data_IF_405786345343
#
_entry.id   IF_405786345343
#
_cell.length_a   1.000
_cell.length_b   1.000
_cell.length_c   1.000
_cell.angle_alpha   90.00
_cell.angle_beta   90.00
_cell.angle_gamma   90.00
#
_symmetry.space_group_name_H-M   'P 1'
#
loop_
_entity.id
_entity.type
_entity.pdbx_description
1 polymer ?
#
# COMPACT_ATOMS: atom_id res chain seq x y z
N UNK A 1 10.06 -27.60 -1.49
CA UNK A 1 9.13 -26.06 -0.81
C UNK A 1 8.01 -26.41 -2.10
N UNK A 2 6.48 -25.94 -1.49
CA UNK A 2 5.44 -26.23 -2.93
C UNK A 2 5.38 -25.11 -3.38
N UNK A 3 4.64 -24.92 -4.90
CA UNK A 3 4.83 -23.02 -5.67
C UNK A 3 4.04 -22.04 -4.54
N UNK A 4 3.09 -22.66 -4.00
CA UNK A 4 2.32 -21.54 -2.99
C UNK A 4 3.31 -21.44 -1.88
N UNK A 5 4.34 -21.73 -0.98
CA UNK A 5 5.20 -21.69 0.01
C UNK A 5 6.21 -20.63 -0.71
N UNK A 6 6.64 -21.16 -2.11
CA UNK A 6 7.37 -20.10 -2.68
C UNK A 6 6.48 -18.39 -2.90
N UNK A 7 5.64 -18.37 -3.14
CA UNK A 7 5.02 -17.58 -3.65
C UNK A 7 5.21 -16.44 -2.25
N UNK A 8 4.09 -16.92 -1.46
CA UNK A 8 4.63 -16.68 0.01
C UNK A 8 5.37 -16.17 0.69
N UNK A 9 6.47 -16.69 0.31
CA UNK A 9 8.05 -16.22 0.83
C UNK A 9 8.23 -14.94 0.33
N UNK A 10 8.32 -14.92 -1.04
CA UNK A 10 8.12 -13.85 -1.87
C UNK A 10 7.38 -12.89 -1.65
N UNK A 11 5.84 -13.10 -1.05
CA UNK A 11 5.05 -11.54 -0.68
C UNK A 11 5.45 -11.29 0.80
N UNK A 12 6.24 -12.28 1.32
CA UNK A 12 6.91 -11.66 2.99
C UNK A 12 7.91 -10.67 2.52
N UNK A 13 8.63 -11.55 1.67
CA UNK A 13 9.81 -10.10 1.17
C UNK A 13 9.80 -8.81 0.14
N UNK A 14 8.86 -9.00 -0.51
CA UNK A 14 8.56 -7.88 -1.38
C UNK A 14 7.23 -6.68 -0.11
N UNK A 15 6.37 -7.32 0.36
CA UNK A 15 5.53 -6.12 1.66
C UNK A 15 6.87 -5.63 2.36
N UNK A 16 7.93 -6.77 3.23
CA UNK A 16 8.90 -6.32 3.73
C UNK A 16 9.86 -4.70 3.16
N UNK A 17 10.08 -5.19 2.05
CA UNK A 17 11.31 -4.04 1.17
C UNK A 17 9.93 -2.90 1.10
N UNK A 18 8.71 -3.28 0.18
CA UNK A 18 7.93 -1.77 0.31
C UNK A 18 7.70 -0.95 1.29
N UNK A 19 7.33 -1.72 2.42
CA UNK A 19 7.25 -0.94 3.94
C UNK A 19 8.14 -0.61 4.70
N UNK A 20 9.35 -1.37 4.73
CA UNK A 20 10.70 -0.76 5.17
C UNK A 20 11.18 0.49 4.25
N UNK A 21 11.00 0.38 3.36
CA UNK A 21 11.32 1.97 2.23
C UNK A 21 10.53 3.01 2.52
N UNK A 22 9.14 2.80 2.26
CA UNK A 22 8.14 3.12 2.78
C UNK A 22 8.03 4.49 3.86
N UNK A 23 8.20 3.17 4.95
CA UNK A 23 7.51 4.08 6.60
C UNK A 23 9.44 4.16 7.02
N UNK A 24 10.17 4.13 6.59
CA UNK A 24 11.65 4.38 6.78
C UNK A 24 11.46 5.64 6.23
N UNK A 25 11.23 6.16 5.29
CA UNK A 25 11.27 7.30 4.37
C UNK A 25 10.34 8.32 5.53
N UNK A 26 9.18 8.13 5.87
CA UNK A 26 8.46 8.72 6.94
C UNK A 26 9.11 8.96 8.36
N UNK A 27 9.24 7.78 8.99
CA UNK A 27 10.34 8.18 9.80
C UNK A 27 11.88 9.05 9.40
N UNK A 28 12.36 9.18 8.31
CA UNK A 28 13.30 9.64 8.05
C UNK A 28 12.81 11.09 8.08
N UNK A 29 11.91 11.61 7.48
CA UNK A 29 11.41 12.81 7.10
C UNK A 29 10.83 13.67 8.63
N UNK A 30 9.62 12.87 9.42
CA UNK A 30 9.24 13.51 10.74
C UNK A 30 10.43 13.48 11.41
N UNK A 31 10.95 12.48 12.20
CA UNK A 31 11.79 12.33 13.32
C UNK A 31 13.18 12.95 13.15
N UNK A 32 13.32 13.02 11.94
CA UNK A 32 15.10 13.84 11.74
C UNK A 32 14.74 14.75 10.91
N UNK A 33 13.80 15.04 10.17
CA UNK A 33 14.42 16.05 9.27
C UNK A 33 15.11 16.62 8.22
N UNK A 34 14.70 14.92 8.10
CA UNK A 34 16.29 14.65 6.50
C UNK A 34 15.57 14.76 5.12
N UNK A 35 13.91 14.96 5.28
CA UNK A 35 13.23 14.68 3.56
C UNK A 35 12.84 16.29 3.84
N UNK A 36 12.68 16.75 2.74
CA UNK A 36 11.92 18.48 2.30
C UNK A 36 11.02 18.25 1.72
N UNK A 37 9.48 18.03 2.44
CA UNK A 37 8.53 18.05 1.49
C UNK A 37 7.97 16.95 1.47
N UNK A 38 6.49 16.59 0.92
CA UNK A 38 5.97 15.53 0.69
C UNK A 38 6.34 14.85 -0.52
N UNK A 39 6.84 15.34 -1.39
CA UNK A 39 7.51 14.76 -2.95
C UNK A 39 8.83 13.63 -2.42
N UNK A 40 9.31 13.96 -2.09
CA UNK A 40 10.39 13.25 -1.12
C UNK A 40 10.15 11.92 -0.98
N UNK A 41 8.92 12.17 -0.18
CA UNK A 41 8.45 10.83 0.83
C UNK A 41 7.66 9.89 -0.52
N UNK A 42 6.67 10.63 -0.93
CA UNK A 42 6.55 9.65 -2.35
C UNK A 42 7.12 9.38 -2.98
N UNK A 43 8.25 9.85 -3.46
CA UNK A 43 9.36 9.57 -4.36
C UNK A 43 10.00 7.97 -3.49
N UNK A 44 10.26 7.93 -2.98
CA UNK A 44 10.61 7.11 -1.91
C UNK A 44 9.92 6.04 -1.88
N UNK A 45 8.48 6.09 -1.92
CA UNK A 45 7.29 5.22 -1.66
C UNK A 45 7.34 4.19 -2.81
N UNK A 46 7.44 5.16 -4.06
CA UNK A 46 7.03 5.09 -5.12
C UNK A 46 8.41 3.82 -5.76
N UNK A 47 9.26 4.57 -5.76
CA UNK A 47 10.66 3.14 -5.75
C UNK A 47 10.61 2.24 -5.38
N UNK A 48 10.24 2.35 -3.93
CA UNK A 48 10.10 1.22 -2.78
C UNK A 48 9.51 0.28 -3.31
N UNK A 49 8.35 0.36 -3.55
CA UNK A 49 7.12 -0.31 -4.28
C UNK A 49 7.40 -1.06 -5.91
N UNK A 50 8.24 -0.04 -6.77
CA UNK A 50 8.76 -0.63 -8.03
C UNK A 50 9.97 -1.33 -7.69
N UNK A 51 11.19 -1.24 -6.63
CA UNK A 51 11.95 -2.04 -6.09
C UNK A 51 11.37 -3.78 -5.82
N UNK A 52 10.58 -3.56 -4.81
CA UNK A 52 9.82 -4.82 -4.43
C UNK A 52 9.15 -5.53 -5.43
N UNK A 53 8.22 -5.19 -6.33
CA UNK A 53 8.11 -5.76 -7.63
C UNK A 53 8.95 -6.53 -8.16
N UNK A 54 9.77 -5.63 -8.69
CA UNK A 54 11.08 -6.30 -9.70
C UNK A 54 11.58 -7.13 -8.94
N UNK A 55 11.79 -7.27 -7.81
CA UNK A 55 12.48 -8.78 -6.53
C UNK A 55 11.21 -9.80 -6.83
N UNK A 56 10.31 -9.76 -6.75
CA UNK A 56 9.55 -10.67 -6.09
C UNK A 56 8.62 -10.86 -7.18
N UNK A 57 8.03 -9.97 -8.41
CA UNK A 57 7.01 -10.62 -9.61
C UNK A 57 7.11 -11.76 -10.05
N UNK A 58 8.04 -11.95 -10.28
CA UNK A 58 8.54 -13.43 -11.27
C UNK A 58 8.31 -14.93 -10.35
N UNK A 59 7.53 -14.74 -9.10
CA UNK A 59 7.71 -15.52 -8.06
C UNK A 59 6.43 -15.45 -7.87
N UNK A 60 5.36 -14.58 -6.78
CA UNK A 60 4.66 -14.61 -6.18
C UNK A 60 3.89 -13.61 -7.53
N UNK A 61 4.01 -13.19 -8.40
CA UNK A 61 3.13 -12.40 -8.91
C UNK A 61 2.71 -10.57 -8.56
N UNK A 62 3.89 -10.40 -7.31
CA UNK A 62 4.05 -9.30 -6.40
C UNK A 62 2.49 -8.58 -5.96
N UNK A 63 1.88 -9.33 -5.48
CA UNK A 63 0.33 -8.42 -5.01
C UNK A 63 1.29 -7.58 -4.42
N UNK A 64 1.80 -7.77 -3.18
CA UNK A 64 2.33 -7.05 -1.69
C UNK A 64 1.24 -6.48 -0.81
N UNK A 65 -0.37 -6.61 -1.20
CA UNK A 65 -1.12 -5.69 -0.88
C UNK A 65 -2.53 -6.50 -0.86
N UNK A 66 -3.19 -6.63 0.14
CA UNK A 66 -4.51 -7.26 0.58
C UNK A 66 -5.79 -7.25 -0.23
N UNK A 67 -5.73 -5.92 -0.80
CA UNK A 67 -6.09 -5.23 -1.77
C UNK A 67 -6.31 -5.44 -3.32
N UNK A 68 -5.20 -5.46 -3.79
CA UNK A 68 -4.79 -5.90 -4.87
C UNK A 68 -4.67 -7.49 -5.06
N UNK A 69 -4.72 -8.08 -3.87
CA UNK A 69 -4.93 -9.63 -4.09
C UNK A 69 -6.05 -10.46 -4.26
N UNK A 70 -7.40 -9.37 -3.20
CA UNK A 70 -8.65 -9.57 -3.10
C UNK A 70 -9.16 -9.06 -4.72
N UNK A 71 -9.22 -7.73 -5.38
CA UNK A 71 -9.12 -7.59 -6.93
C UNK A 71 -8.93 -8.95 -7.67
N UNK A 72 -7.34 -9.30 -7.77
CA UNK A 72 -7.03 -10.06 -8.72
C UNK A 72 -7.96 -11.59 -8.15
N UNK A 73 -8.29 -12.17 -7.26
CA UNK A 73 -8.66 -13.36 -6.84
C UNK A 73 -10.42 -13.28 -7.15
N UNK A 74 -11.07 -11.93 -7.01
CA UNK A 74 -12.53 -12.03 -7.48
C UNK A 74 -12.42 -11.75 -9.32
N UNK A 75 -11.67 -10.95 -9.82
CA UNK A 75 -11.74 -10.21 -11.14
C UNK A 75 -11.18 -11.08 -12.27
N UNK A 76 -9.79 -11.81 -11.58
CA UNK A 76 -8.85 -12.50 -12.33
C UNK A 76 -8.67 -14.30 -12.12
N UNK A 77 -9.43 -14.87 -11.27
CA UNK A 77 -9.77 -15.95 -11.14
C UNK A 77 -9.10 -17.16 -11.64
N UNK A 78 -9.16 -17.39 -12.75
CA UNK A 78 -8.18 -18.41 -13.55
C UNK A 78 -6.67 -18.18 -13.42
N UNK A 79 -6.33 -16.80 -12.98
CA UNK A 79 -5.07 -16.76 -13.02
C UNK A 79 -4.63 -16.28 -11.42
N UNK A 80 -5.69 -16.51 -10.59
CA UNK A 80 -5.21 -16.17 -9.13
C UNK A 80 -6.82 -16.66 -8.50
N UNK A 81 -6.64 -17.64 -7.70
CA UNK A 81 -7.70 -18.71 -7.45
C UNK A 81 -7.39 -18.08 -6.10
N UNK A 82 -8.55 -17.96 -5.65
CA UNK A 82 -9.85 -17.31 -4.40
C UNK A 82 -8.57 -18.38 -2.99
N UNK A 83 -8.31 -19.45 -2.84
CA UNK A 83 -8.09 -20.14 -1.96
C UNK A 83 -6.80 -19.52 -1.65
N UNK A 84 -5.61 -18.72 -2.25
CA UNK A 84 -4.49 -18.29 -2.24
C UNK A 84 -4.75 -16.52 -1.09
N UNK A 85 -6.05 -16.17 -1.27
CA UNK A 85 -5.87 -14.96 -0.44
C UNK A 85 -5.66 -14.88 0.61
N UNK A 86 -5.54 -16.11 1.67
CA UNK A 86 -5.56 -16.04 3.01
C UNK A 86 -3.67 -16.18 3.30
N UNK A 87 -3.12 -17.30 2.69
CA UNK A 87 -1.80 -17.09 2.35
C UNK A 87 -1.17 -16.11 2.02
N UNK A 88 -1.50 -15.15 0.86
CA UNK A 88 -1.39 -13.94 0.79
C UNK A 88 -0.80 -12.66 1.71
N UNK A 89 -2.65 -12.86 2.32
CA UNK A 89 -2.40 -11.99 3.40
C UNK A 89 -1.74 -11.87 4.41
N UNK A 90 -1.44 -13.35 4.72
CA UNK A 90 -0.85 -13.71 6.28
C UNK A 90 0.55 -13.63 5.93
N UNK A 91 1.68 -13.64 4.74
CA UNK A 91 2.48 -13.18 4.36
C UNK A 91 2.64 -12.00 4.20
N UNK A 92 1.89 -11.08 3.50
CA UNK A 92 1.90 -9.39 3.58
C UNK A 92 1.81 -9.02 4.88
N UNK A 93 1.00 -9.46 5.80
CA UNK A 93 1.17 -8.90 6.87
C UNK A 93 2.56 -9.49 8.24
N UNK A 94 2.74 -10.74 7.40
CA UNK A 94 4.39 -10.77 8.71
C UNK A 94 5.18 -9.32 7.80
N UNK A 95 5.41 -9.72 6.47
CA UNK A 95 6.63 -8.65 5.82
C UNK A 95 6.52 -7.50 6.27
N UNK A 96 5.49 -6.79 6.64
CA UNK A 96 4.76 -5.49 7.31
C UNK A 96 5.34 -5.58 8.48
N UNK A 97 4.80 -6.63 9.36
CA UNK A 97 5.43 -6.50 10.94
C UNK A 97 6.87 -6.98 10.52
N UNK A 98 7.06 -6.78 10.24
CA UNK A 98 9.03 -6.98 10.29
C UNK A 98 9.94 -5.89 9.28
N UNK A 99 8.68 -5.32 8.66
CA UNK A 99 9.52 -4.07 8.63
C UNK A 99 9.69 -2.68 9.31
N UNK A 100 8.02 -2.84 9.77
CA UNK A 100 7.78 -2.13 11.47
C UNK A 100 8.61 -2.25 12.40
N UNK A 101 9.14 -3.57 12.69
CA UNK A 101 10.23 -3.96 13.69
C UNK A 101 11.52 -3.41 13.67
N UNK A 102 11.92 -3.28 12.07
CA UNK A 102 13.08 -2.96 11.62
C UNK A 102 13.34 -1.05 12.27
N UNK A 103 11.84 -0.47 11.74
CA UNK A 103 11.79 1.21 11.83
C UNK A 103 11.73 1.58 13.46
N UNK A 104 11.40 0.65 13.90
CA UNK A 104 11.30 0.97 14.96
C UNK A 104 12.68 0.69 15.84
N UNK A 105 13.57 -0.23 15.30
CA UNK A 105 14.88 -0.69 16.13
C UNK A 105 15.36 0.58 15.41
N UNK A 106 15.61 0.99 14.40
CA UNK A 106 16.91 1.94 13.84
C UNK A 106 16.15 2.93 14.20
N UNK A 107 15.45 3.72 14.34
CA UNK A 107 14.81 5.05 14.57
C UNK A 107 14.40 5.22 15.89
N UNK A 108 14.49 4.55 16.65
CA UNK A 108 13.98 4.16 18.55
C UNK A 108 14.28 5.68 19.10
N UNK A 109 15.86 6.14 18.94
CA UNK A 109 16.63 7.03 19.55
C UNK A 109 16.11 8.33 18.90
N UNK A 110 15.25 8.52 18.01
CA UNK A 110 14.75 9.64 16.82
C UNK A 110 13.73 9.93 17.65
N UNK A 111 12.69 8.43 17.40
CA UNK A 111 11.27 8.48 18.13
C UNK A 111 11.57 9.55 19.38
N UNK A 112 12.05 8.93 20.23
CA UNK A 112 12.00 9.00 21.62
C UNK A 112 12.71 10.76 22.02
N UNK A 113 13.71 11.43 20.78
CA UNK A 113 13.99 12.45 21.52
C UNK A 113 12.73 13.47 20.39
N UNK A 114 12.07 13.11 19.72
CA UNK A 114 11.07 13.61 18.65
C UNK A 114 9.84 14.29 20.04
N UNK A 115 9.56 12.62 20.54
CA UNK A 115 8.73 12.83 21.87
C UNK A 115 9.56 13.36 22.87
N UNK A 116 10.49 13.52 23.41
CA UNK A 116 10.93 14.77 24.39
C UNK A 116 10.61 16.48 23.92
N UNK A 117 11.28 16.25 23.02
CA UNK A 117 11.48 17.46 22.19
C UNK A 117 9.98 18.44 22.32
N UNK A 118 8.94 17.41 22.12
CA UNK A 118 7.43 17.71 22.13
C UNK A 118 6.21 17.82 23.39
N UNK A 119 6.85 17.14 24.16
CA UNK A 119 6.43 16.61 25.05
C UNK A 119 5.06 15.33 25.24
N UNK A 120 5.59 14.97 24.06
CA UNK A 120 4.64 13.57 23.55
C UNK A 120 4.80 12.65 24.58
N UNK A 121 3.29 12.07 24.62
CA UNK A 121 3.46 10.96 25.90
C UNK A 121 2.62 9.55 24.57
N UNK A 122 3.81 8.66 25.03
CA UNK A 122 3.30 7.76 23.66
C UNK A 122 2.11 6.90 24.90
N UNK A 123 1.38 7.12 23.39
CA UNK A 123 0.01 6.09 23.95
C UNK A 123 -1.51 7.02 24.34
N UNK A 124 -0.61 8.38 24.86
CA UNK A 124 -2.03 9.44 24.78
C UNK A 124 -2.39 9.92 24.03
N UNK A 125 -3.36 10.54 23.55
CA UNK A 125 -3.81 11.85 22.57
C UNK A 125 -2.47 12.66 22.51
N UNK A 126 -2.58 12.83 21.11
CA UNK A 126 -1.24 13.51 20.46
C UNK A 126 -0.47 12.71 20.21
N UNK A 127 -0.17 11.50 20.36
CA UNK A 127 1.17 10.81 19.99
C UNK A 127 0.65 10.25 18.79
N UNK A 128 0.04 10.18 17.95
CA UNK A 128 -0.30 10.66 16.71
C UNK A 128 1.09 10.88 15.83
N UNK A 129 1.25 12.25 16.22
CA UNK A 129 2.39 12.42 15.72
C UNK A 129 3.26 11.97 15.38
N UNK A 130 4.02 11.21 16.67
CA UNK A 130 5.14 9.88 16.66
C UNK A 130 4.40 8.71 15.90
N UNK A 131 3.34 8.18 16.34
CA UNK A 131 2.95 6.89 15.76
C UNK A 131 2.86 6.71 14.20
N UNK A 132 2.49 8.05 13.55
CA UNK A 132 2.20 8.41 12.48
C UNK A 132 3.27 7.54 11.05
N UNK A 133 4.59 7.28 11.98
CA UNK A 133 5.49 6.75 10.96
C UNK A 133 5.47 4.98 10.72
N UNK A 134 4.35 4.63 11.79
CA UNK A 134 4.00 3.38 11.14
C UNK A 134 2.59 3.19 10.68
N UNK A 135 1.36 3.83 11.46
CA UNK A 135 0.45 3.49 10.46
C UNK A 135 -0.14 4.91 10.28
N UNK A 136 -1.01 4.80 9.18
CA UNK A 136 -1.82 6.21 8.77
C UNK A 136 -3.02 6.90 9.64
N UNK A 137 -2.59 8.13 9.56
CA UNK A 137 -3.65 8.82 10.52
C UNK A 137 -4.63 9.78 9.79
N UNK A 138 -5.71 10.39 10.03
CA UNK A 138 -6.73 11.38 8.89
C UNK A 138 -7.28 12.58 9.89
N UNK A 139 -6.59 13.91 9.57
CA UNK A 139 -5.51 14.39 8.95
C UNK A 139 -4.71 13.79 8.84
N UNK A 140 -3.61 14.07 7.79
CA UNK A 140 -2.13 14.14 8.18
C UNK A 140 -1.90 14.63 9.38
N UNK A 141 -0.96 14.27 10.14
CA UNK A 141 -0.33 14.56 11.86
C UNK A 141 -0.14 15.68 11.41
N UNK A 142 1.51 15.11 10.39
CA UNK A 142 2.86 16.03 9.99
C UNK A 142 2.18 17.57 9.66
N UNK A 143 1.03 17.26 9.07
CA UNK A 143 0.91 18.63 7.73
C UNK A 143 -0.08 19.58 9.12
N UNK A 144 -1.53 18.95 9.79
CA UNK A 144 -2.19 19.50 10.36
C UNK A 144 -1.88 19.30 11.94
N UNK A 145 -1.16 18.77 12.08
CA UNK A 145 -0.62 17.81 13.60
C UNK A 145 -2.16 17.28 14.29
N UNK A 146 -2.43 17.18 15.60
CA UNK A 146 -3.63 16.12 16.35
C UNK A 146 -4.39 17.08 17.32
N UNK A 147 -5.50 16.70 17.56
CA UNK A 147 -6.53 17.34 18.43
C UNK A 147 -8.08 17.70 17.52
N UNK A 148 -8.74 18.47 18.37
CA UNK A 148 -10.09 18.29 17.88
C UNK A 148 -10.25 19.55 16.33
N UNK A 149 -9.71 20.47 16.07
CA UNK A 149 -9.56 21.28 15.01
C UNK A 149 -9.01 20.38 13.98
N UNK A 150 -7.85 20.00 13.74
CA UNK A 150 -7.66 18.95 13.01
C UNK A 150 -8.33 17.92 12.26
N UNK A 151 -9.15 16.73 13.58
CA UNK A 151 -10.20 16.26 13.55
C UNK A 151 -10.80 16.46 12.56
N UNK A 152 -11.68 17.99 12.60
CA UNK A 152 -12.85 18.48 12.21
C UNK A 152 -12.39 18.26 10.73
N UNK A 153 -11.19 18.36 9.92
CA UNK A 153 -11.13 18.54 8.40
C UNK A 153 -11.72 17.50 7.20
N UNK A 154 -10.98 16.25 8.55
CA UNK A 154 -11.47 15.00 7.98
C UNK A 154 -12.15 13.77 8.59
N UNK A 155 -13.53 13.60 8.12
CA UNK A 155 -14.02 12.70 8.70
C UNK A 155 -13.94 11.37 8.42
N UNK A 156 -14.44 9.81 9.80
CA UNK A 156 -14.03 8.78 9.00
C UNK A 156 -14.62 8.21 7.86
N UNK A 157 -16.06 8.88 7.52
CA UNK A 157 -16.24 8.12 6.28
C UNK A 157 -15.69 9.23 4.96
N UNK A 158 -15.28 10.03 4.73
CA UNK A 158 -14.67 10.89 3.97
C UNK A 158 -13.40 10.15 3.78
N UNK A 159 -12.29 9.87 5.38
CA UNK A 159 -10.91 9.19 4.83
C UNK A 159 -11.65 8.06 4.73
N UNK A 160 -12.48 6.87 4.41
CA UNK A 160 -12.87 5.63 4.22
C UNK A 160 -12.82 5.84 2.69
N UNK A 161 -13.56 6.41 1.88
CA UNK A 161 -13.77 7.14 0.44
C UNK A 161 -12.37 8.03 -0.50
N UNK A 162 -11.71 8.42 0.47
CA UNK A 162 -10.40 8.52 -0.36
C UNK A 162 -9.31 7.44 -0.21
N UNK A 163 -9.26 7.00 0.67
CA UNK A 163 -8.71 5.30 0.84
C UNK A 163 -9.11 4.40 -0.41
N UNK A 164 -10.65 4.59 -0.36
CA UNK A 164 -11.22 3.72 -1.74
C UNK A 164 -10.73 4.49 -2.98
N UNK A 165 -11.25 5.45 -2.78
CA UNK A 165 -10.89 6.14 -4.70
C UNK A 165 -9.00 5.39 -4.56
N UNK A 166 -8.31 6.59 -3.72
CA UNK A 166 -6.73 5.98 -3.80
C UNK A 166 -6.29 4.53 -4.53
N UNK A 167 -7.32 3.91 -3.77
CA UNK A 167 -7.00 2.46 -4.27
C UNK A 167 -7.40 2.17 -5.72
N UNK A 168 -9.07 2.34 -5.91
CA UNK A 168 -9.27 2.51 -7.00
C UNK A 168 -8.78 2.14 -8.07
N UNK A 169 -7.94 3.67 -8.33
CA UNK A 169 -7.25 4.47 -9.02
C UNK A 169 -6.04 3.18 -9.16
N UNK A 170 -4.99 2.97 -8.07
CA UNK A 170 -3.99 2.36 -8.06
C UNK A 170 -4.22 0.61 -8.84
N UNK A 171 -5.26 0.21 -8.54
CA UNK A 171 -5.86 -1.19 -9.08
C UNK A 171 -6.37 -0.71 -10.62
N UNK A 172 -7.20 -0.10 -10.99
CA UNK A 172 -7.24 0.54 -11.99
C UNK A 172 -6.41 0.30 -13.23
N UNK A 173 -5.22 0.97 -12.64
CA UNK A 173 -3.87 1.47 -13.69
C UNK A 173 -2.94 0.23 -13.33
N UNK A 174 -2.82 -0.72 -12.44
CA UNK A 174 -2.51 -1.97 -12.11
C UNK A 174 -2.97 -2.42 -13.26
N UNK A 175 -3.91 -3.05 -13.41
CA UNK A 175 -4.68 -3.76 -14.95
C UNK A 175 -4.59 -3.52 -15.80
N UNK A 176 -5.32 -1.97 -16.41
CA UNK A 176 -4.31 -1.51 -17.65
C UNK A 176 -2.46 -1.92 -18.15
N UNK A 177 -1.37 -1.52 -16.76
CA UNK A 177 -0.17 -1.84 -17.24
C UNK A 177 -0.19 -3.09 -17.44
N UNK A 178 -0.69 -4.40 -17.11
CA UNK A 178 -0.57 -5.79 -17.23
C UNK A 178 -1.27 -6.35 -18.54
N UNK A 179 -2.17 -5.71 -18.59
CA UNK A 179 -3.42 -6.71 -20.04
C UNK A 179 -2.74 -6.56 -21.09
N UNK A 180 -2.37 -7.92 -21.88
CA UNK A 180 -1.85 -7.94 -22.84
C UNK A 180 -2.13 -7.53 -24.11
N UNK A 181 -3.67 -7.26 -24.14
CA UNK A 181 -4.13 -6.50 -25.41
C UNK A 181 -3.69 -5.23 -25.65
N UNK A 182 -3.66 -4.63 -24.12
CA UNK A 182 -2.98 -3.05 -24.20
C UNK A 182 -1.69 -2.92 -24.92
N UNK A 183 -1.65 -1.97 -26.36
CA UNK A 183 -0.35 -2.76 -26.64
C UNK A 183 0.54 -1.60 -26.77
N UNK A 184 0.17 -0.27 -25.57
CA UNK A 184 1.04 1.03 -25.03
C UNK A 184 1.87 0.51 -23.53
N UNK A 185 1.35 -0.66 -23.01
CA UNK A 185 1.64 -1.42 -22.03
C UNK A 185 2.99 -1.40 -22.18
N UNK A 186 4.12 -1.02 -20.73
CA UNK A 186 5.77 -0.32 -20.84
C UNK A 186 6.29 -1.75 -20.38
N UNK A 187 5.59 -3.16 -20.57
CA UNK A 187 6.77 -4.38 -20.27
C UNK A 187 6.99 -4.35 -19.49
N UNK A 188 8.37 -4.42 -19.29
CA UNK A 188 9.37 -4.32 -18.24
C UNK A 188 9.86 -3.01 -17.47
N UNK A 189 9.33 -2.32 -18.03
CA UNK A 189 9.16 -1.01 -16.71
C UNK A 189 7.93 -1.17 -16.27
N UNK A 190 7.11 -1.97 -16.09
CA UNK A 190 5.36 -1.94 -15.65
C UNK A 190 5.78 -1.83 -14.35
N UNK A 191 6.30 -2.46 -13.29
CA UNK A 191 7.30 -2.11 -12.30
C UNK A 191 6.85 -0.77 -11.49
N UNK A 192 8.39 -0.09 -12.61
CA UNK A 192 8.48 1.52 -12.10
C UNK A 192 6.82 2.25 -12.54
N UNK A 193 6.50 2.49 -13.49
CA UNK A 193 4.94 3.09 -13.60
C UNK A 193 3.81 2.35 -12.75
N UNK A 194 3.92 1.26 -11.91
CA UNK A 194 2.74 1.18 -10.42
C UNK A 194 3.58 2.02 -9.43
N UNK A 195 4.57 1.85 -9.33
CA UNK A 195 5.30 2.73 -8.44
C UNK A 195 5.41 3.95 -8.58
N UNK A 196 5.32 4.87 -9.81
CA UNK A 196 5.56 6.06 -10.10
C UNK A 196 3.54 6.03 -9.98
N UNK A 197 2.90 5.70 -9.98
CA UNK A 197 1.09 6.19 -9.43
C UNK A 197 0.97 6.30 -8.39
N UNK A 198 1.98 5.24 -7.74
CA UNK A 198 1.96 5.14 -5.87
C UNK A 198 2.21 6.68 -5.42
N UNK A 199 3.61 7.02 -6.31
CA UNK A 199 4.13 8.31 -5.80
C UNK A 199 3.58 9.71 -6.36
N UNK A 200 2.33 9.54 -7.21
CA UNK A 200 1.63 10.67 -7.58
C UNK A 200 0.13 10.61 -6.90
N UNK A 201 -0.22 9.49 -6.56
CA UNK A 201 -1.21 9.41 -5.65
C UNK A 201 -0.98 9.95 -4.27
N UNK A 202 0.28 9.42 -3.66
CA UNK A 202 0.83 10.15 -2.39
C UNK A 202 0.81 11.74 -2.24
N UNK A 203 1.21 12.52 -3.36
CA UNK A 203 1.43 13.16 -3.50
C UNK A 203 -0.37 14.16 -3.18
N UNK A 204 -1.38 13.68 -3.88
CA UNK A 204 -2.47 14.04 -3.44
C UNK A 204 -2.82 13.81 -2.44
N UNK A 205 -3.15 12.82 -2.03
CA UNK A 205 -4.02 12.17 -0.82
C UNK A 205 -3.35 12.23 0.17
N UNK A 206 -1.53 12.07 0.81
CA UNK A 206 -1.57 12.25 2.07
C UNK A 206 -1.85 12.97 3.05
N UNK A 207 -2.09 14.79 2.44
CA UNK A 207 -2.29 15.56 3.09
C UNK A 207 -3.60 15.04 4.23
N UNK A 208 -4.53 14.40 3.24
CA UNK A 208 -6.03 13.80 3.62
C UNK A 208 -6.09 12.68 5.08
N UNK A 209 -5.43 11.41 4.61
CA UNK A 209 -4.98 10.57 4.47
C UNK A 209 -3.75 9.56 5.41
N UNK A 210 -2.50 10.44 4.82
CA UNK A 210 -1.31 10.05 4.89
C UNK A 210 -1.16 8.86 3.69
N UNK A 211 -2.13 8.13 2.79
CA UNK A 211 -2.22 7.69 1.31
C UNK A 211 -1.86 6.16 2.31
N UNK A 212 -3.06 5.60 2.70
CA UNK A 212 -2.13 4.14 2.84
C UNK A 212 -2.39 2.95 2.02
N UNK A 213 -3.51 2.90 1.14
CA UNK A 213 -4.02 1.95 0.20
C UNK A 213 -3.65 0.61 -0.01
N UNK A 214 -3.42 0.18 1.57
CA UNK A 214 -2.87 -1.45 1.46
C UNK A 214 -3.19 -1.75 2.97
N UNK A 215 -3.71 -2.57 3.53
CA UNK A 215 -4.13 -3.41 4.36
C UNK A 215 -2.98 -4.10 5.53
N UNK A 216 -2.22 -4.44 4.36
CA UNK A 216 -1.01 -4.66 5.56
C UNK A 216 -0.11 -3.81 5.10
N UNK A 217 0.07 -2.70 5.17
CA UNK A 217 1.63 -1.93 5.28
C UNK A 217 0.82 -1.14 5.91
N UNK A 218 -0.58 -0.62 6.45
CA UNK A 218 -0.82 -0.28 7.50
C UNK A 218 -0.92 -1.04 8.44
N UNK A 219 -1.25 -1.98 8.62
CA UNK A 219 -1.80 -2.90 9.78
C UNK A 219 -0.54 -3.57 10.37
N UNK A 220 0.20 -3.71 9.46
CA UNK A 220 1.42 -4.71 9.71
C UNK A 220 2.24 -3.49 10.59
N UNK A 221 2.74 -2.34 10.50
CA UNK A 221 2.99 -1.96 11.37
C UNK A 221 2.82 -1.09 12.72
N UNK A 222 1.27 -0.50 12.48
CA UNK A 222 0.70 -0.52 13.68
C UNK A 222 0.88 -1.55 14.83
N UNK A 223 0.76 -2.79 14.44
CA UNK A 223 0.48 -4.30 15.27
C UNK A 223 2.43 -3.96 16.18
N UNK A 224 3.00 -3.18 15.55
CA UNK A 224 4.19 -2.87 16.07
C UNK A 224 4.36 -1.81 16.87
N UNK A 225 3.70 -0.94 16.68
CA UNK A 225 3.52 0.43 17.03
C UNK A 225 2.37 0.23 18.84
N UNK A 226 1.65 -0.82 18.61
CA UNK A 226 0.84 -0.86 19.47
C UNK A 226 1.72 -2.00 20.49
N UNK A 227 2.32 -2.61 20.26
CA UNK A 227 3.13 -3.40 21.05
C UNK A 227 4.73 -2.53 21.91
N UNK A 228 4.51 -1.34 21.31
CA UNK A 228 6.11 -0.39 21.72
C UNK A 228 5.05 0.35 22.36
N UNK A 229 3.97 0.39 22.71
CA UNK A 229 3.60 1.26 24.13
C UNK A 229 2.21 2.30 23.52
N UNK A 230 2.38 2.63 21.83
CA UNK A 230 1.16 3.34 21.77
C UNK A 230 -0.52 3.01 21.94
N UNK A 231 -0.42 1.75 22.39
CA UNK A 231 -1.90 0.88 22.44
C UNK A 231 -2.75 1.36 21.82
N UNK A 232 -3.75 1.73 22.14
CA UNK A 232 -4.90 2.47 21.59
C UNK A 232 -5.18 3.48 20.55
N UNK A 233 -3.86 4.17 20.80
CA UNK A 233 -3.70 5.07 19.33
C UNK A 233 -3.25 4.14 17.94
N UNK A 234 -2.72 3.61 18.45
CA UNK A 234 -2.45 2.54 17.05
C UNK A 234 -3.55 1.12 16.55
N UNK A 235 -4.09 0.86 17.31
CA UNK A 235 -5.42 0.20 17.32
C UNK A 235 -5.97 -0.10 18.18
N UNK A 236 -7.19 0.77 18.13
CA UNK A 236 -8.01 1.21 17.06
C UNK A 236 -7.60 2.24 16.13
N UNK A 237 -6.94 2.38 16.81
CA UNK A 237 -6.87 4.48 16.29
C UNK A 237 -7.93 5.56 16.94
N UNK A 238 -7.58 6.38 16.60
CA UNK A 238 -8.58 7.90 17.03
C UNK A 238 -9.67 7.44 16.06
N UNK A 239 -10.57 8.07 16.57
CA UNK A 239 -11.89 7.34 16.18
C UNK A 239 -12.70 6.62 15.54
N UNK A 240 -11.68 4.83 15.70
CA UNK A 240 -11.73 3.85 15.09
C UNK A 240 -11.21 3.65 13.69
N UNK A 241 -10.21 4.77 13.47
CA UNK A 241 -9.60 5.33 12.00
C UNK A 241 -8.98 4.34 11.32
N UNK A 242 -8.51 3.26 12.34
CA UNK A 242 -8.15 1.82 11.52
C UNK A 242 -8.94 1.26 10.24
N UNK A 243 -10.10 1.48 10.49
CA UNK A 243 -10.97 0.33 9.57
C UNK A 243 -10.92 1.41 8.50
N UNK A 244 -10.42 2.74 8.21
CA UNK A 244 -10.74 3.41 7.14
C UNK A 244 -9.46 2.53 6.22
N UNK A 245 -8.50 2.24 6.71
CA UNK A 245 -7.54 2.05 5.82
C UNK A 245 -7.30 0.45 5.46
N UNK A 246 -8.32 -0.59 6.21
CA UNK A 246 -8.89 -1.81 5.67
C UNK A 246 -10.18 -1.91 4.70
N UNK A 247 -11.27 -0.74 5.03
CA UNK A 247 -12.31 -0.83 4.13
C UNK A 247 -12.24 -0.45 3.03
N UNK A 248 -11.82 1.11 2.98
CA UNK A 248 -11.65 1.95 1.96
C UNK A 248 -10.70 1.00 0.68
N UNK A 249 -9.69 0.24 0.89
CA UNK A 249 -8.68 -0.03 0.07
C UNK A 249 -9.40 -1.34 -0.67
N UNK A 250 -9.69 -2.56 0.45
CA UNK A 250 -10.51 -3.47 -0.07
C UNK A 250 -11.60 -2.92 -1.07
N UNK A 251 -12.67 -2.41 -0.87
CA UNK A 251 -13.85 -2.09 -1.82
C UNK A 251 -12.95 -1.15 -2.51
N UNK A 252 -11.93 -0.18 -2.78
CA UNK A 252 -11.80 0.50 -3.66
C UNK A 252 -11.26 -0.29 -5.22
N UNK A 253 -10.06 -1.52 -4.54
CA UNK A 253 -9.04 -2.12 -5.41
C UNK A 253 -10.42 -3.00 -5.88
N UNK A 254 -11.29 -3.45 -5.82
CA UNK A 254 -12.54 -4.60 -6.19
C UNK A 254 -13.28 -3.59 -7.78
N UNK A 255 -13.63 -2.21 -7.07
CA UNK A 255 -14.08 -1.47 -7.99
C UNK A 255 -13.15 -0.56 -9.01
N UNK A 256 -12.37 -0.54 -8.50
CA UNK A 256 -11.14 0.15 -9.49
C UNK A 256 -10.82 -1.01 -10.56
N UNK A 257 -10.60 -2.06 -10.14
CA UNK A 257 -10.27 -3.03 -11.40
C UNK A 257 -11.60 -3.89 -11.96
N UNK A 258 -13.28 -3.67 -11.39
CA UNK A 258 -14.08 -3.60 -12.33
C UNK A 258 -14.53 -2.59 -13.01
N UNK A 259 -14.33 -1.01 -12.81
CA UNK A 259 -14.29 -0.01 -13.48
C UNK A 259 -13.22 -0.06 -15.19
N UNK A 260 -11.90 -0.71 -14.93
CA UNK A 260 -10.88 -0.70 -15.93
C UNK A 260 -11.94 -1.96 -16.58
N UNK A 261 -12.42 -3.38 -16.03
CA UNK A 261 -13.03 -3.90 -16.93
C UNK A 261 -13.92 -3.77 -18.14
N UNK A 262 -14.78 -2.70 -17.43
CA UNK A 262 -15.90 -1.95 -17.52
C UNK A 262 -15.79 -1.19 -19.34
N UNK A 263 -14.77 -0.66 -18.73
CA UNK A 263 -14.30 0.86 -19.38
C UNK A 263 -12.76 0.42 -20.60
N UNK A 264 -12.18 0.32 -20.13
CA UNK A 264 -10.73 0.18 -21.07
C UNK A 264 -10.84 -0.91 -21.62
N UNK A 265 -11.23 -1.97 -20.95
CA UNK A 265 -10.16 -3.20 -21.10
C UNK A 265 -11.59 -4.09 -22.63
N UNK A 266 -12.77 -3.66 -21.96
CA UNK A 266 -13.91 -3.70 -22.87
C UNK A 266 -14.07 -3.35 -24.84
N UNK A 267 -12.78 -2.25 -24.43
CA UNK A 267 -12.52 -1.38 -25.63
C UNK A 267 -11.60 -1.61 -26.44
N UNK A 268 -10.90 -2.72 -26.13
CA UNK A 268 -9.27 -2.54 -26.34
C UNK A 268 -9.69 -3.88 -27.51
N UNK A 269 -8.77 -4.20 -28.81
CA UNK A 269 -9.23 -4.84 -30.01
C UNK A 269 -9.09 -6.37 -29.15
N UNK A 270 -10.24 -7.35 -29.88
CA UNK A 270 -9.96 -8.40 -29.77
C UNK A 270 -8.81 -8.90 -30.48
N UNK A 271 -7.91 -10.26 -29.91
CA UNK A 271 -7.01 -10.92 -30.44
C UNK A 271 -7.75 -11.85 -31.57
N UNK A 272 -7.19 -11.13 -33.00
CA UNK A 272 -7.71 -12.19 -33.95
C UNK A 272 -7.08 -13.66 -33.53
N UNK A 273 -7.75 -14.79 -33.84
CA UNK A 273 -7.02 -16.53 -33.65
C UNK A 273 -6.03 -16.22 -34.70
N UNK A 274 -4.26 -15.95 -34.15
CA UNK A 274 -3.65 -16.30 -35.42
C UNK A 274 -4.45 -17.23 -36.49
N UNK A 275 -3.97 -17.00 -37.68
CA UNK A 275 -4.84 -17.62 -38.65
C UNK A 275 -3.79 -19.12 -38.62
N UNK A 276 -4.78 -20.37 -38.32
CA UNK A 276 -4.23 -21.73 -37.99
C UNK A 276 -3.55 -22.01 -39.30
N UNK A 277 -2.11 -22.48 -39.10
CA UNK A 277 -1.41 -22.70 -39.95
C UNK A 277 -1.86 -23.99 -40.97
N UNK A 278 -2.27 -22.66 -42.34
CA UNK A 278 -2.97 -23.58 -43.14
C UNK A 278 -1.87 -24.66 -43.70
N UNK A 279 -2.74 -26.09 -43.39
CA UNK A 279 -1.35 -27.46 -43.96
C UNK A 279 -0.92 -27.16 -45.28
N UNK A 280 0.02 -26.94 -44.89
CA UNK A 280 1.16 -27.10 -46.39
C UNK A 280 1.04 -29.23 -46.47
N UNK A 281 0.12 -29.56 -47.33
CA UNK A 281 0.17 -30.47 -47.37
C UNK A 281 -0.68 -30.42 -49.09
N UNK A 282 0.60 -30.56 -49.66
CA UNK A 282 0.65 -31.12 -50.84
C UNK A 282 2.24 -31.21 -51.24
#
# INVERSE_FOLDING_TARGET
VTPLARACGAEVVGTFLLVLFGTGSVAAAVMTGAQVGLWQVAVVWGFGVTVAIYVTAAVSGAHLNPAVTLAFAILRPKSFPRARILPYWGSQVVGAILAGAVVLAVFAPFIDRFEEERGIVRGEAGSEASAMIFGEYFPNPAIFGTGPEAEALVGPLMATAVEALGTAVLVFVIFALIEPRNGARPMWMTPFFIGFTVAILISLFAPITQAGWNPARDFGPRVVAFLAGWGDIAIPGPRGGFLAYIIGPLVGGTLGGLLYDLTIRSALPVEDPLPSEVSRGG
#
